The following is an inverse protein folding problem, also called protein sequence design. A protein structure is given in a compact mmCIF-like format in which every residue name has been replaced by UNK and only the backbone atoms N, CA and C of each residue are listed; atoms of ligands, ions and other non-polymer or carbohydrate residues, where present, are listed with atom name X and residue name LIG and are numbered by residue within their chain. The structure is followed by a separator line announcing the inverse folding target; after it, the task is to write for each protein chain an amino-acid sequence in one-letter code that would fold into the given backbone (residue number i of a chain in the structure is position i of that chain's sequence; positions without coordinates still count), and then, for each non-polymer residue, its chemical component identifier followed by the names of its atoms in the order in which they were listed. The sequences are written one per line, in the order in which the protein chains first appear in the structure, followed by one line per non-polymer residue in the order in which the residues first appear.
data_IF_567174693673
#
_entry.id   IF_567174693673
#
_cell.length_a   1.000
_cell.length_b   1.000
_cell.length_c   1.000
_cell.angle_alpha   90.00
_cell.angle_beta   90.00
_cell.angle_gamma   90.00
#
_symmetry.space_group_name_H-M   'P 1'
#
loop_
_entity.id
_entity.type
_entity.pdbx_description
1 polymer ?
#
# COMPACT_ATOMS: atom_id res chain seq x y z
N UNK A 1 21.14 -4.89 -28.47
CA UNK A 1 19.91 -5.56 -29.25
C UNK A 1 18.80 -5.72 -28.17
N UNK A 2 17.93 -4.91 -27.96
CA UNK A 2 16.84 -5.09 -27.22
C UNK A 2 15.90 -6.19 -28.20
N UNK A 3 15.79 -7.02 -27.44
CA UNK A 3 14.89 -8.23 -27.71
C UNK A 3 13.52 -7.99 -27.13
N UNK A 4 12.82 -7.92 -28.49
CA UNK A 4 11.35 -7.13 -28.28
C UNK A 4 10.64 -7.71 -27.99
N UNK A 5 9.59 -8.50 -27.12
CA UNK A 5 9.20 -9.45 -26.99
C UNK A 5 7.66 -9.30 -27.54
N UNK A 6 7.60 -9.66 -28.42
CA UNK A 6 5.73 -10.00 -28.80
C UNK A 6 4.94 -10.36 -28.04
N UNK A 7 3.68 -9.73 -27.63
CA UNK A 7 2.28 -10.56 -27.40
C UNK A 7 2.18 -11.76 -27.87
N UNK A 8 2.16 -12.93 -27.07
CA UNK A 8 1.50 -14.48 -27.27
C UNK A 8 0.17 -13.85 -28.18
N UNK A 9 0.11 -15.24 -29.02
CA UNK A 9 -1.15 -14.94 -29.99
C UNK A 9 -2.60 -15.32 -28.96
N UNK A 10 -3.63 -14.01 -29.16
CA UNK A 10 -4.98 -14.74 -28.61
C UNK A 10 -5.51 -13.11 -28.94
N UNK A 11 -6.97 -13.10 -28.20
CA UNK A 11 -7.96 -11.78 -28.56
C UNK A 11 -7.46 -10.74 -27.68
N UNK A 12 -7.51 -9.51 -28.50
CA UNK A 12 -7.37 -8.23 -27.97
C UNK A 12 -8.63 -7.46 -28.71
N UNK A 13 -8.03 -6.03 -28.16
CA UNK A 13 -9.02 -5.11 -28.28
C UNK A 13 -8.81 -4.36 -29.75
N UNK A 14 -9.88 -4.38 -30.79
CA UNK A 14 -9.63 -4.09 -31.94
C UNK A 14 -9.47 -2.87 -32.22
N UNK A 15 -8.22 -2.10 -32.98
CA UNK A 15 -7.68 -0.99 -32.70
C UNK A 15 -8.77 -0.28 -33.93
N UNK A 16 -9.36 -0.95 -34.55
CA UNK A 16 -9.89 -0.78 -35.88
C UNK A 16 -11.45 -0.45 -35.80
N UNK A 17 -11.72 -0.38 -34.33
CA UNK A 17 -13.23 -0.63 -34.29
C UNK A 17 -13.97 -1.41 -32.90
N UNK A 18 -15.42 -1.46 -32.91
CA UNK A 18 -15.53 -2.29 -31.60
C UNK A 18 -15.36 -3.93 -31.35
N UNK A 19 -15.27 -4.25 -30.65
CA UNK A 19 -14.82 -5.84 -30.37
C UNK A 19 -13.86 -5.98 -30.30
N UNK A 20 -13.19 -7.52 -30.30
CA UNK A 20 -12.34 -7.92 -29.82
C UNK A 20 -11.73 -9.04 -31.89
N UNK A 21 -10.61 -8.44 -31.55
CA UNK A 21 -9.38 -9.29 -33.10
C UNK A 21 -8.87 -9.99 -32.69
N UNK A 22 -8.49 -10.96 -33.51
CA UNK A 22 -7.26 -12.48 -33.04
C UNK A 22 -6.06 -11.27 -33.21
N UNK A 23 -4.86 -11.42 -32.27
CA UNK A 23 -3.77 -11.94 -32.80
C UNK A 23 -2.79 -13.28 -32.39
N UNK A 24 -1.77 -13.54 -33.77
CA UNK A 24 -1.38 -14.88 -34.20
C UNK A 24 -0.32 -15.00 -33.62
N UNK A 25 0.51 -13.98 -32.97
CA UNK A 25 1.67 -13.61 -32.13
C UNK A 25 2.57 -12.49 -33.31
N UNK A 26 2.12 -12.12 -34.40
CA UNK A 26 2.84 -12.11 -35.83
C UNK A 26 2.11 -10.54 -36.15
N UNK A 27 0.79 -10.76 -36.53
CA UNK A 27 0.11 -9.56 -36.94
C UNK A 27 -1.14 -10.36 -36.41
N UNK A 28 -2.29 -8.84 -36.73
CA UNK A 28 -3.47 -9.20 -36.34
C UNK A 28 -4.06 -10.02 -37.62
N UNK A 29 -5.04 -11.08 -37.19
CA UNK A 29 -5.76 -11.90 -38.38
C UNK A 29 -7.16 -10.89 -38.30
N UNK A 30 -7.83 -11.71 -39.61
CA UNK A 30 -9.22 -11.17 -39.85
C UNK A 30 -10.17 -12.19 -38.95
N UNK A 31 -9.78 -12.27 -38.06
CA UNK A 31 -11.05 -12.72 -37.38
C UNK A 31 -11.35 -11.68 -36.02
N UNK A 32 -12.44 -11.63 -36.21
CA UNK A 32 -13.40 -10.65 -34.94
C UNK A 32 -14.13 -11.49 -34.59
N UNK A 33 -14.46 -11.21 -32.99
CA UNK A 33 -15.58 -11.49 -32.27
C UNK A 33 -16.36 -10.55 -31.73
N UNK A 34 -17.61 -10.46 -31.33
CA UNK A 34 -18.41 -9.30 -30.91
C UNK A 34 -17.43 -9.34 -29.50
N UNK A 35 -17.05 -7.84 -29.25
CA UNK A 35 -16.82 -7.77 -27.78
C UNK A 35 -17.51 -7.80 -26.66
N UNK A 36 -17.34 -8.86 -25.45
CA UNK A 36 -18.05 -8.39 -24.26
C UNK A 36 -18.86 -7.18 -24.32
N UNK A 37 -20.47 -8.03 -25.00
CA UNK A 37 -21.75 -6.89 -24.89
C UNK A 37 -21.21 -6.00 -23.92
N UNK A 38 -20.95 -4.37 -24.06
CA UNK A 38 -21.05 -3.66 -22.97
C UNK A 38 -22.23 -3.76 -22.45
N UNK A 39 -22.33 -4.11 -20.79
CA UNK A 39 -23.42 -4.52 -20.12
C UNK A 39 -24.43 -2.55 -19.69
N UNK A 40 -24.96 -2.76 -20.42
CA UNK A 40 -25.89 -1.53 -20.22
C UNK A 40 -25.22 -0.56 -18.92
N UNK A 41 -24.23 0.18 -19.29
CA UNK A 41 -24.12 1.23 -17.83
C UNK A 41 -25.42 1.27 -17.25
N UNK A 42 -25.02 0.35 -16.08
CA UNK A 42 -26.28 0.54 -15.13
C UNK A 42 -27.01 1.69 -15.29
N UNK A 43 -28.23 1.86 -15.44
CA UNK A 43 -29.16 3.32 -15.60
C UNK A 43 -28.98 4.09 -13.71
N UNK A 44 -28.42 4.83 -13.67
CA UNK A 44 -27.61 5.06 -12.34
C UNK A 44 -29.40 5.42 -11.93
N UNK A 45 -29.30 4.58 -11.22
CA UNK A 45 -30.91 5.28 -10.31
C UNK A 45 -30.18 5.71 -9.42
N UNK A 46 -30.77 7.14 -9.04
CA UNK A 46 -30.34 8.04 -8.49
C UNK A 46 -31.35 7.52 -6.98
N UNK A 47 -30.92 7.06 -6.02
CA UNK A 47 -30.87 6.51 -4.86
C UNK A 47 -30.47 7.92 -3.95
N UNK A 48 -31.66 9.04 -4.13
CA UNK A 48 -31.14 10.08 -2.98
C UNK A 48 -31.18 9.87 -1.50
N UNK A 49 -29.98 9.22 -1.20
CA UNK A 49 -29.26 8.98 0.21
C UNK A 49 -30.39 9.91 1.00
N UNK A 50 -30.70 8.74 2.29
CA UNK A 50 -31.59 9.90 2.96
C UNK A 50 -30.83 10.13 3.69
N UNK A 51 -29.89 11.45 3.96
CA UNK A 51 -29.22 12.19 4.97
C UNK A 51 -30.02 12.02 6.35
N UNK A 52 -29.24 10.85 7.44
CA UNK A 52 -29.43 10.70 8.08
C UNK A 52 -28.31 10.01 9.32
N UNK A 53 -27.39 10.00 8.91
CA UNK A 53 -26.33 9.80 9.87
C UNK A 53 -26.14 10.81 11.14
N UNK A 54 -26.35 10.55 11.79
CA UNK A 54 -26.65 11.59 13.37
C UNK A 54 -24.81 11.27 13.70
N UNK A 55 -24.00 11.92 14.33
CA UNK A 55 -23.01 12.30 14.11
C UNK A 55 -22.15 11.60 15.38
N UNK A 56 -21.68 10.68 14.92
CA UNK A 56 -21.27 9.81 16.31
C UNK A 56 -19.55 9.98 16.71
N UNK A 57 -19.36 11.74 17.16
CA UNK A 57 -18.48 12.00 17.63
C UNK A 57 -18.72 11.96 19.54
N UNK A 58 -19.76 12.00 20.10
CA UNK A 58 -20.17 11.86 21.23
C UNK A 58 -20.02 9.90 22.16
N UNK A 59 -19.52 9.52 21.18
CA UNK A 59 -19.13 8.18 21.79
C UNK A 59 -18.09 7.52 22.67
N UNK A 60 -16.80 8.69 22.23
CA UNK A 60 -15.11 8.52 22.69
C UNK A 60 -15.39 8.42 23.73
N UNK A 61 -16.02 9.57 24.21
CA UNK A 61 -15.92 10.39 25.39
C UNK A 61 -16.36 9.36 26.60
N UNK A 62 -17.07 8.70 26.18
CA UNK A 62 -18.11 7.74 27.92
C UNK A 62 -16.96 6.62 27.52
N UNK A 63 -16.33 5.91 26.89
CA UNK A 63 -15.42 4.98 26.87
C UNK A 63 -14.14 4.90 27.63
N UNK A 64 -13.81 6.55 27.47
CA UNK A 64 -12.47 7.46 28.22
C UNK A 64 -12.99 7.19 29.81
N UNK A 65 -14.06 7.86 29.75
CA UNK A 65 -14.31 8.38 31.67
C UNK A 65 -14.99 6.52 31.84
N UNK A 66 -15.56 5.17 31.82
CA UNK A 66 -15.47 4.71 32.42
C UNK A 66 -13.60 4.09 32.66
N UNK A 67 -13.23 4.07 31.72
CA UNK A 67 -11.47 3.41 31.94
C UNK A 67 -10.89 4.72 32.83
N UNK A 68 -11.21 5.49 33.11
CA UNK A 68 -10.64 6.19 33.99
C UNK A 68 -11.14 6.16 35.67
N UNK A 69 -12.85 6.09 35.48
CA UNK A 69 -13.55 5.79 37.02
C UNK A 69 -12.73 4.12 37.67
N UNK A 70 -12.81 3.33 36.49
CA UNK A 70 -11.59 1.87 36.97
C UNK A 70 -10.56 2.04 37.36
N UNK A 71 -9.46 3.15 36.85
CA UNK A 71 -8.81 3.00 37.65
C UNK A 71 -8.47 4.02 38.69
N UNK A 72 -9.33 5.02 38.85
CA UNK A 72 -9.37 5.69 40.48
C UNK A 72 -10.06 4.19 41.36
N UNK A 73 -10.92 3.52 40.80
CA UNK A 73 -11.62 2.56 41.71
C UNK A 73 -10.31 1.26 42.60
N UNK A 74 -9.35 0.67 41.44
CA UNK A 74 -8.25 0.53 41.20
C UNK A 74 -7.24 0.73 42.24
N UNK A 75 -6.81 2.08 42.37
CA UNK A 75 -5.96 2.75 42.72
C UNK A 75 -6.24 3.00 44.37
N UNK A 76 -7.39 3.08 44.49
CA UNK A 76 -7.89 3.22 46.07
C UNK A 76 -7.95 1.38 46.95
N UNK A 77 -7.23 1.06 46.17
CA UNK A 77 -7.55 0.27 47.33
C UNK A 77 -5.80 -0.92 47.44
N UNK A 78 -4.78 -0.13 46.99
CA UNK A 78 -3.46 -0.47 46.66
C UNK A 78 -2.67 0.16 47.56
N UNK A 79 -2.87 0.29 48.80
CA UNK A 79 -2.17 1.30 50.21
C UNK A 79 -2.11 0.36 51.50
N UNK A 80 -2.23 -1.01 51.32
CA UNK A 80 -1.90 -1.73 52.51
C UNK A 80 -1.42 -2.90 52.38
N UNK A 81 -0.15 -3.07 51.42
CA UNK A 81 0.75 -4.52 51.48
C UNK A 81 2.15 -4.02 51.77
N UNK A 82 2.62 -4.64 53.22
CA UNK A 82 4.04 -4.37 53.80
C UNK A 82 4.95 -4.91 52.86
N UNK A 83 6.22 -4.27 52.23
CA UNK A 83 6.89 -5.01 51.33
C UNK A 83 7.78 -5.80 52.95
N UNK A 84 7.72 -7.20 52.56
CA UNK A 84 8.72 -7.69 53.69
C UNK A 84 9.73 -8.30 52.50
N UNK A 85 11.02 -8.60 52.69
CA UNK A 85 12.48 -8.48 52.35
C UNK A 85 12.42 -9.38 51.25
N UNK A 86 13.30 -9.22 50.56
CA UNK A 86 14.00 -9.96 49.84
C UNK A 86 14.96 -9.37 49.19
N UNK A 87 15.96 -9.84 50.19
CA UNK A 87 17.37 -9.79 49.59
C UNK A 87 17.76 -10.66 48.74
N UNK A 88 18.35 -9.79 47.32
CA UNK A 88 19.24 -10.89 46.74
C UNK A 88 20.37 -9.60 45.72
N UNK A 89 21.61 -9.53 46.41
CA UNK A 89 22.59 -9.14 46.23
C UNK A 89 23.36 -8.87 44.68
N UNK A 90 23.35 -7.50 44.09
CA UNK A 90 23.86 -7.16 43.16
C UNK A 90 25.58 -6.96 43.06
N UNK A 91 26.25 -8.33 42.23
CA UNK A 91 27.61 -8.26 42.31
C UNK A 91 27.99 -7.06 41.19
N UNK A 92 28.43 -5.90 41.35
CA UNK A 92 29.22 -5.24 40.66
C UNK A 92 30.37 -5.57 40.01
N UNK A 93 30.69 -5.50 38.67
CA UNK A 93 32.33 -5.51 38.11
C UNK A 93 32.30 -4.23 37.99
N UNK A 94 33.29 -3.55 37.71
CA UNK A 94 33.79 -2.14 36.92
C UNK A 94 35.27 -2.89 36.18
N UNK A 95 35.51 -2.83 35.09
CA UNK A 95 36.30 -2.70 35.02
C UNK A 95 36.46 -1.79 33.11
N UNK A 96 37.01 -0.56 33.22
CA UNK A 96 37.51 0.21 31.72
C UNK A 96 38.47 -0.54 30.72
N UNK A 97 38.17 -0.16 29.32
CA UNK A 97 39.53 0.20 29.17
C UNK A 97 38.87 0.95 27.57
N UNK A 98 39.82 1.94 27.63
CA UNK A 98 39.59 3.13 26.44
C UNK A 98 40.63 2.57 25.36
N UNK A 99 40.33 2.22 24.18
CA UNK A 99 41.18 2.30 22.99
C UNK A 99 41.25 3.56 21.94
N UNK A 100 42.34 4.00 22.09
CA UNK A 100 42.88 4.90 20.95
C UNK A 100 42.46 4.16 19.87
N UNK A 101 42.57 4.67 18.61
CA UNK A 101 42.95 4.76 17.67
C UNK A 101 42.97 5.94 16.22
N UNK A 102 44.11 6.29 16.48
CA UNK A 102 44.85 7.15 15.31
C UNK A 102 44.82 7.19 13.85
N UNK A 103 44.82 8.38 13.77
CA UNK A 103 44.39 9.04 11.78
C UNK A 103 45.31 8.09 10.88
N UNK A 104 44.37 7.56 9.69
CA UNK A 104 45.35 7.91 8.63
C UNK A 104 44.30 7.75 7.83
N UNK A 105 44.05 8.84 6.58
CA UNK A 105 44.43 9.75 5.80
C UNK A 105 44.51 9.38 4.47
N UNK A 106 43.83 10.12 3.70
CA UNK A 106 43.72 9.67 2.27
C UNK A 106 42.48 10.89 1.68
N UNK A 107 43.37 11.94 1.18
CA UNK A 107 42.49 13.32 0.76
C UNK A 107 42.19 12.52 -0.68
N UNK A 108 40.84 12.70 -1.95
CA UNK A 108 40.97 12.94 -2.95
C UNK A 108 41.37 13.93 -3.27
N UNK A 109 41.91 14.24 -4.49
CA UNK A 109 42.13 15.67 -5.47
C UNK A 109 40.91 15.75 -5.71
N UNK A 110 40.58 17.25 -5.56
CA UNK A 110 39.69 18.22 -6.83
C UNK A 110 40.51 18.17 -7.73
N UNK A 111 39.69 17.50 -9.18
CA UNK A 111 40.30 17.73 -10.27
C UNK A 111 38.84 19.01 -10.86
N UNK A 112 39.68 20.17 -11.40
CA UNK A 112 38.64 21.21 -11.88
C UNK A 112 38.36 20.67 -13.59
N UNK A 113 36.92 20.42 -13.24
CA UNK A 113 36.53 20.62 -14.65
C UNK A 113 36.20 21.40 -15.28
N UNK A 114 36.73 21.81 -16.17
CA UNK A 114 36.57 22.81 -17.33
C UNK A 114 35.78 22.91 -18.22
N UNK A 115 34.66 24.27 -17.22
CA UNK A 115 33.05 24.54 -17.92
C UNK A 115 33.23 24.51 -19.34
N UNK A 116 32.96 24.50 -20.34
CA UNK A 116 32.20 24.98 -21.81
C UNK A 116 31.14 25.66 -22.08
N UNK A 117 31.32 26.82 -23.11
CA UNK A 117 30.63 28.03 -22.92
C UNK A 117 28.76 27.24 -23.69
N UNK A 118 28.33 27.63 -22.47
CA UNK A 118 26.57 27.43 -22.63
C UNK A 118 26.24 28.31 -23.85
N UNK A 119 25.31 27.62 -24.85
CA UNK A 119 24.84 28.58 -26.03
C UNK A 119 23.15 29.25 -25.16
N UNK A 120 23.15 30.13 -25.84
CA UNK A 120 22.18 31.62 -25.59
C UNK A 120 20.78 30.66 -25.96
N UNK A 121 19.78 30.97 -25.09
CA UNK A 121 18.11 31.03 -25.38
C UNK A 121 17.69 30.77 -26.17
N UNK A 122 17.36 29.57 -26.73
CA UNK A 122 16.64 29.58 -28.01
C UNK A 122 14.98 29.76 -27.38
N UNK A 123 14.38 30.73 -27.94
CA UNK A 123 13.09 31.60 -27.51
C UNK A 123 11.95 30.11 -27.61
N UNK A 124 11.56 30.01 -26.49
CA UNK A 124 10.46 28.62 -25.98
C UNK A 124 9.53 29.16 -26.68
N UNK A 125 8.87 28.68 -27.39
CA UNK A 125 7.22 28.95 -28.40
C UNK A 125 6.59 28.02 -27.31
N UNK A 126 5.64 28.50 -26.33
CA UNK A 126 4.93 28.25 -25.51
C UNK A 126 4.07 26.77 -26.34
N UNK A 127 4.32 26.11 -26.54
CA UNK A 127 2.75 24.71 -27.38
C UNK A 127 1.84 25.23 -26.12
N UNK A 128 1.02 25.56 -27.08
CA UNK A 128 -0.68 25.53 -27.20
C UNK A 128 -1.00 24.25 -26.46
N UNK A 129 -1.70 24.42 -25.37
CA UNK A 129 -1.77 23.07 -24.17
C UNK A 129 -2.55 21.92 -25.54
N UNK A 130 -2.53 21.17 -25.79
CA UNK A 130 -2.71 19.95 -26.21
C UNK A 130 -3.89 19.37 -25.20
N UNK A 131 -4.99 19.50 -25.74
CA UNK A 131 -6.13 18.77 -24.84
C UNK A 131 -5.94 17.27 -25.64
N UNK A 132 -4.65 16.67 -24.60
CA UNK A 132 -4.57 15.20 -25.10
C UNK A 132 -5.84 14.85 -24.39
N UNK A 133 -6.70 14.20 -24.96
CA UNK A 133 -7.88 13.02 -24.82
C UNK A 133 -7.53 12.73 -22.48
N UNK A 134 -8.02 13.56 -21.55
CA UNK A 134 -7.87 12.43 -20.66
C UNK A 134 -8.20 10.89 -20.76
N UNK A 135 -7.04 10.20 -20.53
CA UNK A 135 -7.56 8.99 -21.06
C UNK A 135 -8.49 8.36 -19.72
N UNK A 136 -9.64 7.88 -20.57
CA UNK A 136 -10.65 7.15 -19.79
C UNK A 136 -10.17 6.37 -18.58
N UNK A 137 -10.98 7.27 -17.55
CA UNK A 137 -10.50 6.89 -15.95
C UNK A 137 -10.10 5.20 -15.88
N UNK A 138 -8.83 4.93 -16.10
CA UNK A 138 -8.47 3.44 -15.25
C UNK A 138 -9.17 3.02 -14.64
N UNK A 139 -10.04 1.62 -14.82
CA UNK A 139 -10.94 1.14 -13.32
C UNK A 139 -10.15 1.15 -12.43
N UNK A 140 -9.74 1.73 -11.47
CA UNK A 140 -9.56 0.89 -9.95
C UNK A 140 -10.21 0.11 -9.26
N UNK A 141 -9.50 -0.70 -9.53
CA UNK A 141 -9.63 -1.87 -8.26
C UNK A 141 -9.59 -2.07 -7.06
N UNK A 142 -8.19 -1.65 -6.64
CA UNK A 142 -7.38 -1.97 -5.59
C UNK A 142 -7.55 -0.67 -5.18
N UNK A 143 -6.21 -0.40 -4.47
CA UNK A 143 -6.54 1.42 -3.12
C UNK A 143 -6.74 2.27 -4.67
N UNK A 144 -7.94 2.81 -4.03
CA UNK A 144 -7.84 3.98 -4.52
C UNK A 144 -9.61 4.00 -5.05
N UNK A 145 -9.90 2.85 -5.46
CA UNK A 145 -11.57 2.13 -6.03
C UNK A 145 -11.83 2.68 -5.34
N UNK A 146 -13.43 3.12 -5.93
CA UNK A 146 -14.57 3.16 -4.49
C UNK A 146 -14.84 1.71 -4.03
N UNK A 147 -16.10 1.97 -2.95
CA UNK A 147 -16.82 0.92 -2.86
C UNK A 147 -17.24 0.34 -3.54
N UNK A 148 -18.16 0.58 -4.85
CA UNK A 148 -18.57 -0.12 -5.82
C UNK A 148 -17.77 -1.08 -6.93
N UNK A 149 -16.98 0.08 -7.09
CA UNK A 149 -15.82 -0.56 -7.89
C UNK A 149 -15.16 -1.88 -7.70
N UNK A 150 -14.44 -1.89 -6.16
CA UNK A 150 -14.07 -2.82 -4.99
C UNK A 150 -15.01 -4.18 -5.09
N UNK A 151 -16.10 -3.69 -4.33
CA UNK A 151 -17.36 -5.10 -4.32
C UNK A 151 -17.38 -6.32 -5.63
N UNK A 152 -17.57 -5.06 -6.84
CA UNK A 152 -17.66 -5.02 -8.82
C UNK A 152 -16.78 -6.56 -8.84
N UNK A 153 -15.29 -6.08 -8.27
CA UNK A 153 -14.06 -6.86 -8.57
C UNK A 153 -13.62 -7.95 -7.72
N UNK A 154 -13.81 -7.47 -5.96
CA UNK A 154 -13.81 -8.67 -5.39
C UNK A 154 -15.28 -9.33 -4.71
N UNK A 155 -14.86 -10.44 -4.06
CA UNK A 155 -15.72 -11.90 -3.55
C UNK A 155 -15.74 -11.40 -2.59
N UNK A 156 -16.61 -11.69 -1.62
CA UNK A 156 -16.74 -11.41 -0.08
C UNK A 156 -16.18 -12.81 0.43
N UNK A 157 -15.63 -12.71 1.21
CA UNK A 157 -15.37 -14.50 1.84
C UNK A 157 -16.36 -14.69 2.84
N UNK A 158 -16.73 -16.00 2.83
CA UNK A 158 -17.47 -16.23 2.98
C UNK A 158 -17.03 -16.78 5.00
N UNK A 159 -17.92 -16.69 6.21
CA UNK A 159 -17.43 -16.89 7.37
C UNK A 159 -16.77 -15.25 7.97
N UNK A 160 -16.40 -14.62 7.14
CA UNK A 160 -16.11 -13.32 7.55
C UNK A 160 -17.48 -11.81 7.84
N UNK A 161 -17.30 -10.57 8.65
CA UNK A 161 -17.75 -9.81 8.41
C UNK A 161 -18.12 -8.96 7.21
N UNK A 162 -19.20 -8.63 6.62
CA UNK A 162 -19.66 -7.93 5.64
C UNK A 162 -19.00 -6.71 5.10
N UNK A 163 -18.07 -6.68 4.14
CA UNK A 163 -16.54 -5.60 3.95
C UNK A 163 -15.90 -6.18 4.07
N UNK A 164 -15.37 -6.84 5.23
CA UNK A 164 -13.64 -7.20 5.85
C UNK A 164 -12.93 -8.21 5.63
N UNK A 165 -13.29 -9.24 4.22
CA UNK A 165 -12.26 -9.78 3.85
C UNK A 165 -12.97 -10.22 2.70
N UNK A 166 -12.45 -10.50 1.72
CA UNK A 166 -12.62 -10.56 -0.09
C UNK A 166 -11.30 -11.93 0.01
N UNK A 167 -11.76 -12.47 -1.30
CA UNK A 167 -11.46 -13.87 -1.97
C UNK A 167 -10.20 -13.59 -3.47
N UNK A 168 -9.79 -14.27 -3.64
CA UNK A 168 -9.78 -15.59 -3.18
C UNK A 168 -8.34 -16.08 -1.89
N UNK A 169 -8.83 -17.32 -1.59
CA UNK A 169 -8.13 -17.54 -0.46
C UNK A 169 -6.85 -18.24 -0.93
N UNK A 170 -5.39 -17.52 0.35
CA UNK A 170 -4.01 -17.77 0.04
C UNK A 170 -3.43 -18.70 1.01
N UNK A 171 -2.95 -19.95 1.02
CA UNK A 171 -2.07 -20.58 2.00
C UNK A 171 -0.65 -19.81 2.41
N UNK A 172 -0.99 -19.90 3.81
CA UNK A 172 -0.12 -19.31 4.38
C UNK A 172 0.98 -20.39 5.45
N UNK A 173 2.05 -20.09 6.01
CA UNK A 173 2.60 -21.10 6.72
C UNK A 173 2.16 -22.32 7.76
N UNK A 174 1.15 -21.17 8.51
CA UNK A 174 0.53 -22.08 9.77
C UNK A 174 -0.63 -22.55 9.53
N UNK A 175 -0.74 -23.40 7.89
CA UNK A 175 -1.37 -24.08 7.44
C UNK A 175 -2.59 -23.80 6.82
N UNK A 176 -3.48 -22.58 7.60
CA UNK A 176 -4.47 -22.28 7.49
C UNK A 176 -4.82 -21.12 6.50
N UNK A 177 -5.96 -21.43 5.68
CA UNK A 177 -6.58 -20.63 4.36
C UNK A 177 -7.01 -19.65 4.94
N UNK A 178 -6.33 -18.15 4.37
CA UNK A 178 -6.48 -17.15 4.66
C UNK A 178 -6.96 -16.21 3.31
N UNK A 179 -8.35 -15.31 3.68
CA UNK A 179 -8.57 -14.44 2.64
C UNK A 179 -7.63 -13.89 2.23
N UNK A 180 -7.22 -13.80 0.89
CA UNK A 180 -6.25 -12.85 0.56
C UNK A 180 -6.01 -11.53 0.70
N UNK A 181 -7.52 -10.50 0.54
CA UNK A 181 -7.88 -9.51 1.16
C UNK A 181 -8.27 -9.31 2.62
N UNK A 182 -7.70 -8.70 3.59
CA UNK A 182 -8.52 -8.88 4.96
C UNK A 182 -8.31 -7.42 5.33
N UNK A 183 -9.27 -6.79 6.71
CA UNK A 183 -9.07 -5.67 6.90
C UNK A 183 -9.53 -4.63 6.31
N UNK A 184 -10.46 -4.78 5.53
CA UNK A 184 -10.75 -3.66 4.37
C UNK A 184 -11.79 -2.80 5.02
N UNK A 185 -11.21 -1.37 4.70
CA UNK A 185 -12.09 -0.41 5.16
C UNK A 185 -12.49 0.60 4.02
N UNK A 186 -13.70 -0.48 3.73
CA UNK A 186 -14.82 -0.22 2.65
C UNK A 186 -15.52 1.55 2.24
N UNK A 187 -14.88 2.64 3.16
CA UNK A 187 -14.89 4.31 2.86
C UNK A 187 -14.36 4.60 1.51
N UNK A 188 -15.14 5.22 0.73
CA UNK A 188 -14.90 5.54 -0.57
C UNK A 188 -14.26 6.77 -0.18
N UNK A 189 -12.81 6.97 -1.06
CA UNK A 189 -12.34 5.71 -1.80
C UNK A 189 -11.52 4.65 -0.93
N UNK A 190 -11.45 3.27 -1.08
CA UNK A 190 -10.99 2.17 -0.51
C UNK A 190 -8.92 2.60 -0.38
N UNK A 191 -8.92 2.44 0.88
CA UNK A 191 -7.11 3.18 1.37
C UNK A 191 -6.62 2.15 2.63
N UNK A 192 -7.33 1.49 3.03
CA UNK A 192 -6.95 0.70 4.34
C UNK A 192 -7.61 -0.83 4.10
N UNK A 193 -6.44 -1.73 4.00
CA UNK A 193 -6.72 -3.17 3.62
C UNK A 193 -5.32 -3.51 3.90
N UNK A 194 -5.36 -4.92 4.04
CA UNK A 194 -4.50 -6.03 4.07
C UNK A 194 -4.10 -7.27 3.00
N UNK A 195 -3.23 -7.00 2.14
CA UNK A 195 -3.06 -8.39 1.18
C UNK A 195 -1.90 -9.48 2.08
N UNK A 196 -2.97 -10.40 2.05
CA UNK A 196 -2.24 -11.89 2.44
C UNK A 196 -1.54 -12.33 1.21
N UNK A 197 -0.11 -13.11 1.28
CA UNK A 197 0.73 -13.32 0.44
C UNK A 197 0.83 -14.89 0.82
N UNK A 198 1.01 -15.89 -0.12
CA UNK A 198 1.52 -17.02 0.33
C UNK A 198 3.09 -17.40 0.28
N UNK A 199 2.91 -18.48 1.71
CA UNK A 199 4.30 -18.75 2.06
C UNK A 199 5.68 -18.72 0.96
N UNK A 200 6.68 -18.30 2.02
CA UNK A 200 7.94 -17.94 0.84
C UNK A 200 7.63 -16.94 -1.01
N UNK A 201 7.22 -16.00 -0.33
CA UNK A 201 6.57 -15.01 -1.38
C UNK A 201 8.02 -14.41 -1.35
N UNK A 202 8.52 -13.94 -2.20
CA UNK A 202 10.30 -13.00 -2.43
C UNK A 202 9.67 -11.26 -1.69
N UNK A 203 10.23 -10.65 -1.17
CA UNK A 203 10.14 -9.23 -1.47
C UNK A 203 10.14 -8.84 -2.91
N UNK A 204 10.62 -9.16 -3.79
CA UNK A 204 10.44 -8.58 -5.00
C UNK A 204 9.14 -9.23 -5.68
N UNK A 205 8.59 -10.15 -5.49
CA UNK A 205 7.33 -10.56 -5.50
C UNK A 205 6.61 -9.85 -4.86
N UNK A 206 6.34 -9.04 -3.81
CA UNK A 206 5.75 -8.52 -2.94
C UNK A 206 5.47 -7.79 -3.46
N UNK A 207 6.45 -6.70 -4.12
CA UNK A 207 6.39 -5.85 -4.74
C UNK A 207 6.00 -5.55 -5.64
N UNK A 208 5.98 -6.44 -6.50
CA UNK A 208 4.88 -6.31 -7.65
C UNK A 208 3.54 -6.60 -7.37
N UNK A 209 3.27 -7.90 -6.53
CA UNK A 209 1.79 -7.70 -5.50
C UNK A 209 1.25 -6.34 -5.53
N UNK A 210 2.47 -5.42 -4.66
CA UNK A 210 1.69 -4.46 -4.27
C UNK A 210 1.46 -3.45 -5.30
N UNK A 211 2.46 -3.01 -6.48
CA UNK A 211 2.12 -2.14 -7.61
C UNK A 211 1.32 -2.71 -8.58
N UNK A 212 0.58 -4.24 -8.41
CA UNK A 212 -0.63 -4.47 -8.97
C UNK A 212 -1.64 -4.18 -8.33
N UNK A 213 -2.07 -3.51 -7.23
CA UNK A 213 -2.86 -2.79 -6.77
C UNK A 213 -3.45 -1.86 -7.11
N UNK A 214 -2.73 -0.94 -7.74
CA UNK A 214 -2.40 0.52 -8.35
C UNK A 214 -2.51 -0.10 -9.98
N UNK A 215 -3.47 1.34 -10.96
CA UNK A 215 -3.66 0.93 -11.82
C UNK A 215 -1.66 1.62 -12.54
N UNK A 216 -1.86 0.68 -13.69
CA UNK A 216 -0.65 0.90 -14.24
C UNK A 216 0.38 1.94 -14.76
N UNK A 217 1.38 2.17 -14.69
CA UNK A 217 2.20 3.41 -14.26
C UNK A 217 2.19 3.59 -13.01
N UNK A 218 1.87 3.14 -12.21
CA UNK A 218 2.71 3.13 -10.68
C UNK A 218 4.25 2.66 -10.02
N UNK A 219 4.52 3.60 -9.40
CA UNK A 219 6.00 3.15 -9.35
C UNK A 219 6.06 3.34 -7.43
N UNK A 220 7.02 3.00 -7.07
CA UNK A 220 7.85 2.50 -5.48
C UNK A 220 8.36 4.71 -5.26
N UNK A 221 8.07 4.81 -4.26
CA UNK A 221 8.41 6.43 -3.72
C UNK A 221 9.93 6.25 -2.94
N UNK A 222 9.59 6.84 -1.99
CA UNK A 222 10.66 7.23 -0.89
C UNK A 222 10.29 5.36 -0.15
N UNK A 223 11.78 5.17 0.36
CA UNK A 223 11.66 3.43 1.14
C UNK A 223 11.78 4.58 2.24
N UNK A 224 11.49 4.05 3.75
CA UNK A 224 11.55 4.13 4.71
C UNK A 224 12.32 2.98 5.29
N UNK A 225 13.42 3.13 5.43
CA UNK A 225 14.55 1.69 6.41
C UNK A 225 14.94 2.09 7.26
N UNK A 226 13.96 2.70 8.54
CA UNK A 226 14.85 3.06 9.48
C UNK A 226 14.72 1.88 10.47
N UNK A 227 13.52 0.91 10.78
CA UNK A 227 13.58 -0.36 11.34
C UNK A 227 13.90 -1.14 10.42
N UNK A 228 14.94 -2.32 10.97
CA UNK A 228 14.82 -3.65 10.66
C UNK A 228 14.03 -4.52 10.24
N UNK A 229 13.34 -4.37 11.04
CA UNK A 229 12.04 -5.62 11.25
C UNK A 229 10.70 -5.44 10.06
N UNK A 230 10.97 -3.69 9.51
CA UNK A 230 9.80 -3.72 8.56
C UNK A 230 10.39 -2.45 7.50
N UNK A 231 9.90 -3.10 6.23
CA UNK A 231 10.16 -1.51 5.19
C UNK A 231 9.05 -1.06 4.93
N UNK A 232 8.69 -0.14 4.92
CA UNK A 232 7.68 1.28 3.81
C UNK A 232 8.00 1.92 2.77
N UNK A 233 7.23 1.67 1.97
CA UNK A 233 7.25 1.92 0.96
C UNK A 233 6.20 3.08 0.46
N UNK A 234 6.38 3.94 0.14
CA UNK A 234 5.18 4.95 -0.49
C UNK A 234 5.20 5.00 -1.83
N UNK A 235 3.79 5.36 -2.68
CA UNK A 235 3.68 4.33 -3.85
C UNK A 235 3.12 5.81 -4.84
N UNK A 236 3.67 6.33 -5.61
CA UNK A 236 3.33 7.11 -6.96
C UNK A 236 2.48 6.51 -7.94
N UNK A 237 1.09 7.11 -8.01
CA UNK A 237 -0.06 6.61 -8.96
C UNK A 237 -0.82 7.95 -9.44
N UNK A 238 -0.47 8.66 -10.58
CA UNK A 238 -1.13 9.86 -10.79
C UNK A 238 -2.86 9.64 -10.98
N UNK A 239 -3.27 8.21 -11.40
CA UNK A 239 -4.61 7.78 -11.43
C UNK A 239 -5.09 7.89 -10.01
N UNK A 240 -4.46 7.14 -9.17
CA UNK A 240 -4.50 7.74 -7.84
C UNK A 240 -4.99 8.83 -6.94
N UNK A 241 -3.51 9.81 -7.42
CA UNK A 241 -3.69 10.78 -6.43
C UNK A 241 -4.71 12.18 -7.12
N UNK A 242 -5.17 11.72 -8.30
CA UNK A 242 -6.70 12.26 -8.62
C UNK A 242 -7.94 12.05 -8.20
N UNK A 243 -7.93 10.32 -7.70
CA UNK A 243 -9.38 10.26 -6.87
C UNK A 243 -8.92 10.45 -5.38
N UNK A 244 -8.09 10.62 -4.79
CA UNK A 244 -7.56 10.95 -3.15
C UNK A 244 -7.93 12.64 -3.09
N UNK A 245 -7.48 13.20 -4.49
CA UNK A 245 -7.65 14.63 -4.40
C UNK A 245 -9.63 15.24 -4.91
N UNK A 246 -10.62 14.39 -5.67
CA UNK A 246 -11.37 14.52 -5.96
C UNK A 246 -11.95 14.22 -4.53
N UNK A 247 -11.71 13.70 -3.42
CA UNK A 247 -12.48 13.52 -2.51
C UNK A 247 -11.97 14.27 -1.19
N UNK A 248 -10.95 15.38 -1.53
CA UNK A 248 -10.47 15.95 -0.32
C UNK A 248 -9.43 15.57 0.27
N UNK A 249 -8.95 14.13 -0.02
CA UNK A 249 -7.57 13.52 0.62
C UNK A 249 -6.32 13.72 0.05
N UNK A 250 -5.92 15.49 -0.65
CA UNK A 250 -5.06 15.77 -1.31
C UNK A 250 -3.54 15.47 -0.02
N UNK A 251 -3.54 15.81 1.03
CA UNK A 251 -2.22 15.02 1.97
C UNK A 251 -2.12 13.49 2.48
N UNK A 252 -3.05 12.98 1.31
CA UNK A 252 -2.95 11.27 1.68
C UNK A 252 -2.07 10.65 0.61
N UNK A 253 -0.67 10.47 1.33
CA UNK A 253 0.00 9.27 0.24
C UNK A 253 0.12 7.82 0.32
N UNK A 254 -0.18 7.63 0.02
CA UNK A 254 -0.12 5.63 -0.70
C UNK A 254 0.87 5.25 0.07
N UNK A 255 0.97 4.76 1.20
CA UNK A 255 1.90 3.85 1.13
C UNK A 255 1.52 2.01 1.44
N UNK A 256 2.79 1.27 1.34
CA UNK A 256 3.16 0.35 2.06
C UNK A 256 3.60 -0.65 2.72
N UNK A 257 3.58 -1.30 3.89
CA UNK A 257 3.93 -1.97 4.73
C UNK A 257 4.75 -3.29 4.53
N UNK A 258 5.89 -3.78 4.08
CA UNK A 258 5.84 -5.32 4.25
C UNK A 258 6.57 -6.07 5.31
N UNK A 259 5.51 -7.35 5.63
CA UNK A 259 5.77 -7.63 6.83
C UNK A 259 6.05 -9.45 6.85
N UNK A 260 6.40 -9.78 7.67
CA UNK A 260 7.17 -11.21 7.47
C UNK A 260 6.29 -11.69 9.32
N UNK A 261 5.88 -12.90 9.31
CA UNK A 261 5.11 -13.11 10.25
C UNK A 261 5.98 -13.81 11.30
N UNK A 262 7.17 -13.90 11.14
CA UNK A 262 8.63 -14.55 11.75
C UNK A 262 8.71 -13.51 13.65
N UNK A 263 8.10 -13.59 13.97
CA UNK A 263 7.51 -12.42 15.26
C UNK A 263 9.06 -12.76 16.38
N UNK A 264 9.89 -13.74 16.10
CA UNK A 264 11.47 -13.80 17.05
C UNK A 264 12.70 -13.51 15.81
N UNK A 265 12.13 -12.56 14.89
CA UNK A 265 13.50 -11.62 13.78
C UNK A 265 12.77 -10.54 13.84
N UNK A 266 13.21 -9.45 14.40
CA UNK A 266 13.57 -7.81 14.54
C UNK A 266 13.96 -7.70 12.82
N UNK A 267 14.00 -8.79 12.13
CA UNK A 267 14.36 -8.18 10.58
C UNK A 267 13.29 -8.70 9.61
N UNK A 268 12.72 -8.00 8.42
CA UNK A 268 12.08 -8.20 7.79
C UNK A 268 12.68 -9.63 6.79
N UNK A 269 12.65 -11.04 7.09
CA UNK A 269 12.87 -12.08 5.89
C UNK A 269 12.28 -11.33 3.93
N UNK A 270 13.55 -11.28 3.50
CA UNK A 270 12.93 -10.91 1.83
C UNK A 270 12.41 -11.70 1.22
N UNK A 271 12.68 -13.34 1.80
CA UNK A 271 12.24 -14.30 1.34
C UNK A 271 10.57 -14.80 1.46
N UNK A 272 10.61 -14.23 2.88
CA UNK A 272 9.22 -14.88 3.06
C UNK A 272 8.16 -13.75 3.52
N UNK A 273 7.89 -12.75 2.71
CA UNK A 273 6.77 -11.52 3.04
C UNK A 273 5.60 -12.08 3.24
N UNK A 274 4.68 -12.47 4.24
CA UNK A 274 3.57 -12.92 4.36
C UNK A 274 2.51 -11.70 4.04
N UNK A 275 2.69 -10.80 4.22
CA UNK A 275 1.27 -9.35 4.29
C UNK A 275 1.85 -8.07 3.38
N UNK A 276 1.16 -7.40 3.14
CA UNK A 276 1.12 -6.27 2.86
C UNK A 276 0.20 -5.74 3.65
N UNK A 277 0.31 -4.67 4.10
CA UNK A 277 -0.40 -3.46 4.82
C UNK A 277 -0.34 -2.40 4.06
N UNK A 278 -1.72 -2.07 3.14
CA UNK A 278 -1.83 -1.01 2.42
C UNK A 278 -2.97 0.26 2.74
N UNK A 279 -1.88 1.27 3.11
CA UNK A 279 -2.77 2.50 3.90
C UNK A 279 -1.73 3.47 3.65
N UNK A 280 -2.32 4.85 4.49
CA UNK A 280 -1.53 6.12 4.02
C UNK A 280 -0.85 5.99 4.84
N UNK A 281 0.72 6.57 4.09
CA UNK A 281 1.94 6.95 5.13
C UNK A 281 2.32 6.93 6.85
N UNK A 282 1.08 8.07 6.34
CA UNK A 282 1.10 8.73 7.77
C UNK A 282 -0.01 8.05 9.18
N UNK A 283 -0.72 7.45 8.64
CA UNK A 283 -1.61 5.97 9.35
C UNK A 283 -0.64 5.05 9.78
N UNK A 284 0.18 4.81 8.57
CA UNK A 284 1.36 3.78 9.15
C UNK A 284 2.49 3.78 10.46
N UNK A 285 2.89 4.89 9.92
CA UNK A 285 3.87 5.95 10.92
C UNK A 285 2.80 5.66 12.21
N UNK A 286 1.94 6.41 12.23
CA UNK A 286 1.18 6.66 13.77
C UNK A 286 1.10 5.19 14.47
N UNK A 287 0.70 4.41 13.72
CA UNK A 287 0.20 2.90 14.52
C UNK A 287 1.38 2.22 14.65
N UNK A 288 2.74 2.12 14.47
CA UNK A 288 4.11 2.03 14.97
C UNK A 288 3.84 0.55 14.15
N UNK A 289 4.07 0.62 13.11
CA UNK A 289 3.77 -0.62 12.41
C UNK A 289 5.61 -1.07 11.15
N UNK A 290 5.69 0.39 11.86
CA UNK A 290 7.41 0.52 12.02
C UNK A 290 7.57 2.16 12.99
#
# INVERSE_FOLDING_TARGET
MQNVTLPPANWYTDPDGDGLRYWDGVQWTDHRAPGPDAVPAPTATVVRARSGQRPRWRSGWVIAAAIFLLFVVIGAIGNTIDPADSESTSTKTPSAEPSKRLADGASPTLVPSTSKPSPSPSKSTSPTPSTTPIPSAALITGYGATKDDWLATHAQAPGFDDGSAFLPYVTTEESDSQPEYAGVDLVTPVVSYIVNLPSGTSLAEAEATALAEFPPGATFGHWDKGEAACSIATIRSPPVEQVMRSHGWEDWVPGVVFSTVTADTDQLDPNNVTSLNMMPIEDAKNLGFC
#
